data_IF_683263520816
#
_entry.id   IF_683263520816
#
_cell.length_a   1.000
_cell.length_b   1.000
_cell.length_c   1.000
_cell.angle_alpha   90.00
_cell.angle_beta   90.00
_cell.angle_gamma   90.00
#
_symmetry.space_group_name_H-M   'P 1'
#
loop_
_entity.id
_entity.type
_entity.pdbx_description
1 polymer ?
#
# COMPACT_ATOMS: atom_id res chain seq x y z
N UNK A 1 -27.62 23.74 -8.72
CA UNK A 1 -27.63 22.73 -9.46
C UNK A 1 -25.97 23.11 -9.32
N UNK A 2 -25.16 22.04 -8.72
CA UNK A 2 -24.30 21.13 -8.72
C UNK A 2 -23.36 21.69 -8.40
N UNK A 3 -22.43 22.29 -7.05
CA UNK A 3 -21.61 21.03 -7.13
C UNK A 3 -21.72 20.03 -5.40
N UNK A 4 -22.31 18.78 -5.11
CA UNK A 4 -21.98 18.11 -4.33
C UNK A 4 -21.08 17.19 -3.71
N UNK A 5 -20.71 17.71 -2.21
CA UNK A 5 -20.30 17.27 -1.42
C UNK A 5 -18.59 16.48 -2.10
N UNK A 6 -18.20 17.94 -2.52
CA UNK A 6 -16.40 17.38 -1.90
C UNK A 6 -16.23 16.84 -0.57
N UNK A 7 -16.85 16.07 -0.29
CA UNK A 7 -16.42 15.79 1.58
C UNK A 7 -14.67 14.64 0.48
N UNK A 8 -14.13 15.57 1.33
CA UNK A 8 -12.64 15.45 1.36
C UNK A 8 -12.90 14.08 2.43
N UNK A 9 -13.01 13.31 2.02
CA UNK A 9 -12.24 11.85 2.89
C UNK A 9 -11.23 11.67 2.63
N UNK A 10 -10.30 12.61 3.91
CA UNK A 10 -9.07 12.25 4.21
C UNK A 10 -8.94 10.64 4.24
N UNK A 11 -8.42 10.49 2.79
CA UNK A 11 -7.67 8.88 3.02
C UNK A 11 -6.63 9.07 4.14
N UNK A 12 -6.90 7.42 4.73
CA UNK A 12 -5.83 6.66 5.16
C UNK A 12 -4.74 6.33 4.23
N UNK A 13 -3.51 6.51 4.59
CA UNK A 13 -2.23 6.40 4.30
C UNK A 13 -2.40 4.87 3.64
N UNK A 14 -1.51 4.31 2.19
CA UNK A 14 -2.15 2.64 1.50
C UNK A 14 -1.00 2.33 2.33
N UNK A 15 -1.21 1.03 2.06
CA UNK A 15 -0.12 0.12 3.18
C UNK A 15 1.46 0.00 2.30
N UNK A 16 2.13 -0.44 2.50
CA UNK A 16 3.69 -0.21 2.26
C UNK A 16 4.17 -1.03 0.76
N UNK A 17 3.27 -1.78 0.51
CA UNK A 17 2.79 -2.48 -0.95
C UNK A 17 2.26 -1.61 -2.39
N UNK A 18 1.65 -0.80 -1.51
CA UNK A 18 0.91 -0.04 -2.74
C UNK A 18 1.54 1.32 -3.02
N UNK A 19 2.26 1.55 -1.48
CA UNK A 19 3.12 3.19 -1.93
C UNK A 19 4.18 2.80 -2.83
N UNK A 20 4.55 1.87 -2.80
CA UNK A 20 6.20 1.18 -3.33
C UNK A 20 5.60 0.88 -4.62
N UNK A 21 4.73 0.49 -5.13
CA UNK A 21 4.26 0.59 -6.67
C UNK A 21 3.55 1.93 -7.01
N UNK A 22 3.35 2.58 -6.22
CA UNK A 22 3.18 4.33 -6.69
C UNK A 22 4.19 4.90 -6.73
N UNK A 23 5.15 4.91 -6.50
CA UNK A 23 6.62 4.91 -6.66
C UNK A 23 6.81 5.91 -5.53
N UNK A 24 6.89 5.40 -4.65
CA UNK A 24 7.19 5.76 -3.13
C UNK A 24 8.05 4.78 -2.74
N UNK A 25 9.45 5.35 -1.88
CA UNK A 25 10.60 5.03 -1.36
C UNK A 25 10.96 5.20 0.38
N UNK A 26 10.73 3.77 0.72
CA UNK A 26 10.91 3.48 1.98
C UNK A 26 12.62 4.42 2.46
N UNK A 27 13.03 4.68 3.57
CA UNK A 27 13.83 4.67 3.69
C UNK A 27 14.05 4.89 5.80
N UNK A 28 14.95 4.27 6.31
CA UNK A 28 15.22 4.76 7.75
C UNK A 28 15.75 6.04 8.05
N UNK A 29 15.08 6.82 8.99
CA UNK A 29 15.85 8.20 9.18
C UNK A 29 16.50 8.21 10.49
N UNK A 30 17.63 7.77 10.48
CA UNK A 30 18.71 7.48 11.27
C UNK A 30 19.13 9.22 12.04
N UNK A 31 18.40 10.11 11.66
CA UNK A 31 18.89 11.95 12.28
C UNK A 31 17.53 12.07 13.34
N UNK A 32 16.56 11.47 13.08
CA UNK A 32 15.54 11.56 13.83
C UNK A 32 15.88 11.98 15.11
N UNK A 33 15.03 12.64 15.95
CA UNK A 33 15.31 12.69 17.28
C UNK A 33 14.62 12.34 18.18
N UNK A 34 12.93 12.12 17.36
CA UNK A 34 11.88 10.89 18.15
C UNK A 34 11.88 10.30 17.42
N UNK A 35 11.15 8.46 17.33
CA UNK A 35 10.40 7.76 16.84
C UNK A 35 8.98 8.39 16.29
N UNK A 36 8.89 9.41 16.29
CA UNK A 36 8.05 10.44 15.78
C UNK A 36 7.95 10.98 15.00
N UNK A 37 9.72 11.34 14.32
CA UNK A 37 9.69 12.36 13.28
C UNK A 37 10.42 11.73 12.16
N UNK A 38 8.45 11.05 11.58
CA UNK A 38 8.02 10.70 10.09
C UNK A 38 7.73 12.06 9.21
N UNK A 39 8.78 11.81 8.03
CA UNK A 39 8.75 12.67 6.87
C UNK A 39 9.40 11.93 5.80
N UNK A 40 8.26 13.09 5.02
CA UNK A 40 7.63 12.81 3.27
C UNK A 40 8.49 13.78 2.59
N UNK A 41 9.62 13.45 1.86
CA UNK A 41 10.22 14.26 1.05
C UNK A 41 10.85 13.64 -0.20
N UNK A 42 10.36 14.44 -1.39
CA UNK A 42 10.84 13.88 -2.51
C UNK A 42 10.58 12.67 -3.40
N UNK A 43 9.39 12.03 -2.91
CA UNK A 43 9.09 10.57 -2.62
C UNK A 43 9.63 9.77 -1.81
N UNK A 44 10.41 9.92 -1.18
CA UNK A 44 10.80 9.39 -0.18
C UNK A 44 9.98 9.65 1.82
N UNK A 45 9.51 8.25 1.60
CA UNK A 45 9.10 8.14 3.17
C UNK A 45 10.06 7.59 4.18
N UNK A 46 10.33 8.59 4.60
CA UNK A 46 11.36 8.48 5.83
C UNK A 46 10.80 8.32 7.32
N UNK A 47 10.75 7.03 7.62
CA UNK A 47 10.37 6.76 9.18
C UNK A 47 11.51 6.51 9.78
N UNK A 48 11.75 6.50 11.09
CA UNK A 48 12.58 6.41 12.34
C UNK A 48 12.07 5.05 12.38
N UNK A 49 14.07 4.79 12.71
CA UNK A 49 14.05 2.88 12.59
C UNK A 49 13.42 2.58 14.17
N UNK A 50 12.77 1.52 14.62
CA UNK A 50 12.05 1.05 15.88
C UNK A 50 12.61 0.01 15.67
N UNK A 51 13.15 -0.71 17.25
CA UNK A 51 12.94 -1.76 17.72
C UNK A 51 11.38 -2.57 18.08
N UNK A 52 11.08 -3.85 17.49
CA UNK A 52 9.74 -3.91 17.99
C UNK A 52 10.33 -5.41 19.00
N UNK A 53 9.92 -5.65 20.42
CA UNK A 53 9.82 -6.30 21.29
C UNK A 53 8.47 -6.24 22.72
N UNK A 54 8.43 -7.15 23.19
CA UNK A 54 7.53 -7.88 24.07
C UNK A 54 7.47 -5.89 25.18
N UNK A 55 8.80 -5.21 25.22
CA UNK A 55 8.54 -3.90 25.87
C UNK A 55 7.95 -3.02 25.08
N UNK A 56 8.45 -2.94 24.00
CA UNK A 56 8.04 -1.75 22.88
C UNK A 56 6.18 -1.98 22.78
N UNK A 57 5.95 -3.14 22.37
CA UNK A 57 4.35 -3.63 22.09
C UNK A 57 3.85 -3.21 23.71
N UNK A 58 4.59 -3.32 24.62
CA UNK A 58 3.66 -3.00 25.97
C UNK A 58 3.60 -1.42 26.25
N UNK A 59 4.50 -0.58 25.54
CA UNK A 59 5.15 0.65 25.96
C UNK A 59 3.64 1.55 24.65
N UNK A 60 3.63 0.89 23.58
CA UNK A 60 2.51 1.66 22.87
C UNK A 60 1.01 1.15 23.13
N UNK A 61 0.78 0.02 23.84
CA UNK A 61 -0.15 -0.34 24.31
C UNK A 61 -0.49 0.87 25.41
N UNK A 62 0.38 0.95 26.64
CA UNK A 62 0.35 1.44 27.78
C UNK A 62 0.11 3.32 27.19
N UNK A 63 0.67 3.33 26.63
CA UNK A 63 0.57 4.67 26.02
C UNK A 63 -0.61 5.23 25.20
N UNK A 64 -1.26 4.39 24.92
CA UNK A 64 -2.68 4.91 24.06
C UNK A 64 -3.54 4.76 24.48
N UNK A 65 -3.71 3.88 25.90
CA UNK A 65 -4.34 3.78 26.79
C UNK A 65 -4.17 5.01 27.69
N UNK A 66 -2.96 5.69 28.07
CA UNK A 66 -3.34 6.62 28.88
C UNK A 66 -3.03 8.10 27.73
N UNK A 67 -2.86 8.38 26.57
CA UNK A 67 -3.79 9.05 25.64
C UNK A 67 -5.78 9.04 25.62
N UNK A 68 -6.05 8.27 25.57
CA UNK A 68 -7.64 7.66 25.78
C UNK A 68 -8.31 8.21 27.05
N UNK A 69 -7.58 7.53 28.04
CA UNK A 69 -8.36 7.65 29.64
C UNK A 69 -7.91 9.72 29.76
N UNK A 70 -7.08 10.27 28.83
CA UNK A 70 -6.93 11.56 29.26
C UNK A 70 -7.19 12.58 27.97
N UNK A 71 -8.46 13.26 28.36
CA UNK A 71 -8.97 13.88 26.94
C UNK A 71 -8.04 15.15 26.61
N UNK A 72 -7.38 15.42 27.19
CA UNK A 72 -6.23 16.68 27.22
C UNK A 72 -4.62 16.33 27.09
N UNK A 73 -4.57 15.53 26.94
CA UNK A 73 -3.46 14.87 26.46
C UNK A 73 -3.34 15.17 24.61
N UNK A 74 -2.10 15.24 24.17
CA UNK A 74 -1.75 14.73 22.52
C UNK A 74 -2.02 13.66 22.29
N UNK A 75 -2.45 13.69 21.32
CA UNK A 75 -2.74 11.84 20.40
C UNK A 75 -1.56 11.51 19.50
N UNK A 76 -0.45 11.47 19.88
CA UNK A 76 0.84 11.21 19.20
C UNK A 76 1.30 10.12 19.23
N UNK A 77 1.15 9.20 20.08
CA UNK A 77 1.27 8.11 20.05
C UNK A 77 0.33 6.85 19.04
N UNK A 78 -0.97 7.47 19.57
CA UNK A 78 -2.05 6.86 18.95
C UNK A 78 -2.08 6.86 17.68
N UNK A 79 -2.19 8.38 16.86
CA UNK A 79 -1.45 8.63 15.40
C UNK A 79 -0.61 7.82 14.84
N UNK A 80 0.44 7.70 15.58
CA UNK A 80 1.99 6.97 15.12
C UNK A 80 1.55 5.78 14.94
N UNK A 81 0.84 5.24 16.02
CA UNK A 81 0.45 3.38 15.66
C UNK A 81 -0.70 3.27 14.69
N UNK A 82 -1.71 4.51 14.65
CA UNK A 82 -2.66 3.82 13.49
C UNK A 82 -1.59 3.95 11.99
N UNK A 83 -0.83 5.36 11.93
CA UNK A 83 0.18 5.30 10.68
C UNK A 83 0.68 3.74 10.70
N UNK A 84 1.35 3.52 11.72
CA UNK A 84 2.48 2.48 11.63
C UNK A 84 1.04 0.76 10.95
N UNK A 85 0.16 1.23 11.45
CA UNK A 85 -0.53 0.00 11.26
C UNK A 85 -1.36 0.00 9.84
N UNK A 86 -1.41 1.08 9.10
CA UNK A 86 -1.57 1.79 7.75
C UNK A 86 -0.87 1.31 6.98
N UNK A 87 0.42 1.82 7.14
CA UNK A 87 1.51 1.19 6.12
C UNK A 87 2.35 -0.15 6.44
N UNK A 88 1.59 -0.98 7.66
CA UNK A 88 2.20 -2.85 7.69
C UNK A 88 1.11 -3.64 7.88
N UNK A 89 -0.09 -3.52 7.20
CA UNK A 89 -1.14 -4.03 6.81
C UNK A 89 -0.94 -5.44 6.96
N UNK A 90 0.23 -6.15 5.95
CA UNK A 90 0.14 -7.61 5.78
C UNK A 90 1.28 -7.95 6.34
N UNK A 91 1.96 -8.97 6.13
CA UNK A 91 3.09 -9.33 6.69
C UNK A 91 4.29 -9.18 5.81
N UNK A 92 3.79 -9.01 4.45
CA UNK A 92 5.02 -8.69 3.31
C UNK A 92 5.19 -6.82 3.29
N UNK A 93 4.07 -6.19 3.69
CA UNK A 93 4.17 -4.98 4.31
C UNK A 93 5.32 -4.61 5.09
N UNK A 94 5.46 -5.61 6.50
CA UNK A 94 6.10 -5.46 7.30
C UNK A 94 8.03 -5.76 7.13
N UNK A 95 7.94 -6.42 5.72
CA UNK A 95 9.42 -7.52 5.31
C UNK A 95 9.29 -6.15 4.76
N UNK A 96 8.95 -5.29 3.95
CA UNK A 96 9.07 -4.06 2.73
C UNK A 96 10.04 -3.23 4.06
N UNK A 97 9.10 -2.82 5.12
CA UNK A 97 9.92 -1.93 5.96
C UNK A 97 11.33 -2.70 7.22
N UNK A 98 11.66 -3.53 7.22
CA UNK A 98 12.67 -4.62 7.24
C UNK A 98 13.63 -4.44 6.49
N UNK A 99 13.53 -4.77 5.40
CA UNK A 99 14.45 -4.52 4.49
C UNK A 99 14.90 -3.04 4.33
N UNK A 100 14.28 -2.30 4.62
CA UNK A 100 14.48 -1.07 4.56
C UNK A 100 15.16 -0.31 5.80
N UNK A 101 15.37 -1.48 7.06
CA UNK A 101 15.95 -0.80 8.14
C UNK A 101 15.23 -0.27 9.18
N UNK A 102 13.67 -0.03 8.67
CA UNK A 102 12.75 0.92 9.09
C UNK A 102 12.03 0.49 10.61
N UNK A 103 11.89 -1.75 10.78
CA UNK A 103 11.55 -2.31 11.64
C UNK A 103 13.12 -2.67 11.97
N UNK A 104 13.21 -3.11 13.24
CA UNK A 104 14.15 -4.02 13.38
C UNK A 104 13.02 -5.34 14.57
N UNK A 105 12.83 -6.52 14.51
CA UNK A 105 12.02 -7.59 15.12
C UNK A 105 12.76 -8.38 15.62
N UNK A 106 12.04 -8.25 17.08
CA UNK A 106 12.65 -9.10 18.22
C UNK A 106 11.57 -9.35 18.89
N UNK A 107 10.38 -9.34 18.20
CA UNK A 107 8.86 -9.47 18.85
C UNK A 107 8.71 -11.47 18.70
N UNK A 108 8.54 -11.48 17.51
CA UNK A 108 8.59 -12.86 16.64
C UNK A 108 8.52 -12.80 14.99
N UNK A 109 7.43 -13.02 14.62
CA UNK A 109 7.32 -13.14 12.78
C UNK A 109 6.33 -11.79 12.41
N UNK A 110 7.19 -11.47 11.00
CA UNK A 110 6.41 -10.47 10.35
C UNK A 110 5.14 -10.39 10.58
N UNK A 111 4.09 -11.09 10.70
CA UNK A 111 2.72 -11.60 10.36
C UNK A 111 2.14 -10.76 12.27
N UNK A 112 2.93 -11.45 12.90
CA UNK A 112 2.52 -11.25 14.34
C UNK A 112 2.90 -9.02 14.76
N UNK A 113 3.91 -8.57 13.64
CA UNK A 113 3.85 -7.27 13.84
C UNK A 113 3.21 -6.90 13.36
N UNK A 114 2.25 -7.02 11.73
CA UNK A 114 1.69 -6.28 11.13
C UNK A 114 -0.20 -7.15 11.86
N UNK A 115 -0.21 -7.74 12.52
CA UNK A 115 -1.71 -8.44 13.75
C UNK A 115 -1.63 -7.37 14.57
N UNK A 116 0.04 -7.61 15.50
CA UNK A 116 -0.45 -6.34 16.67
C UNK A 116 -0.93 -4.77 15.99
N UNK A 117 -0.04 -3.85 14.91
CA UNK A 117 -0.51 -2.41 14.74
C UNK A 117 -1.63 -2.61 14.47
N UNK A 118 -2.03 -3.72 13.14
CA UNK A 118 -3.31 -3.84 12.80
C UNK A 118 -4.65 -3.98 13.90
N UNK A 119 -4.50 -4.53 14.88
CA UNK A 119 -5.68 -4.84 16.05
C UNK A 119 -5.43 -3.67 16.79
N UNK A 120 -4.49 -3.28 17.44
CA UNK A 120 -3.91 -1.98 18.33
C UNK A 120 -4.44 -0.62 17.36
N UNK A 121 -4.04 -0.33 16.11
CA UNK A 121 -4.21 0.76 15.46
C UNK A 121 -6.49 0.40 15.29
N UNK A 122 -6.63 -0.18 14.92
CA UNK A 122 -8.59 -0.66 15.29
C UNK A 122 -8.96 0.00 16.46
N UNK A 123 -10.38 0.70 15.73
CA UNK A 123 -11.05 1.42 16.63
C UNK A 123 -10.83 2.26 17.66
N UNK A 124 -9.92 2.82 17.04
CA UNK A 124 -9.25 4.51 17.44
C UNK A 124 -9.91 5.56 16.63
N UNK A 125 -10.56 6.31 17.54
CA UNK A 125 -11.24 7.55 16.75
C UNK A 125 -9.74 8.16 16.31
N UNK A 126 -9.40 8.07 15.46
CA UNK A 126 -8.48 9.50 14.42
C UNK A 126 -9.40 10.50 13.87
N UNK A 127 -8.98 11.39 14.27
CA UNK A 127 -9.65 12.75 13.61
C UNK A 127 -8.02 13.18 12.48
N UNK A 128 -7.81 12.76 11.30
CA UNK A 128 -7.12 13.05 10.16
C UNK A 128 -7.16 14.54 10.14
N UNK A 129 -7.71 15.41 10.38
CA UNK A 129 -7.52 17.02 10.14
C UNK A 129 -6.40 17.31 11.37
N UNK A 130 -6.22 17.24 12.47
CA UNK A 130 -6.06 18.19 13.54
C UNK A 130 -4.63 17.10 14.10
N UNK A 131 -4.08 16.28 13.43
CA UNK A 131 -3.04 15.33 14.22
C UNK A 131 -1.57 16.12 13.36
N UNK A 132 -0.25 15.52 13.98
CA UNK A 132 1.33 16.24 13.47
C UNK A 132 1.46 15.23 11.97
N UNK A 133 0.90 14.06 11.75
CA UNK A 133 1.28 13.63 10.57
C UNK A 133 0.07 14.53 9.34
N UNK A 134 -0.28 15.02 9.84
CA UNK A 134 -1.99 15.49 8.59
C UNK A 134 -1.40 15.90 7.19
N UNK A 135 -0.01 16.83 7.28
CA UNK A 135 0.27 16.97 6.39
C UNK A 135 1.53 15.72 5.51
N UNK A 136 1.60 15.27 5.91
CA UNK A 136 2.72 14.08 5.46
C UNK A 136 1.47 13.14 5.18
N UNK A 137 0.32 12.60 5.60
CA UNK A 137 -0.79 12.07 5.03
C UNK A 137 -1.04 12.96 3.65
N UNK A 138 -1.51 14.55 3.66
CA UNK A 138 -1.50 14.87 2.23
C UNK A 138 -0.51 14.86 1.45
N UNK A 139 0.82 14.88 1.27
CA UNK A 139 1.69 14.75 0.91
C UNK A 139 1.72 13.50 -0.26
N UNK A 140 2.08 12.53 0.27
CA UNK A 140 1.83 10.97 0.48
C UNK A 140 0.77 10.65 -0.52
N UNK A 141 -0.30 10.88 -0.12
CA UNK A 141 -1.68 10.94 -1.11
C UNK A 141 -1.95 11.69 -2.70
N UNK A 142 -1.52 12.96 -2.65
CA UNK A 142 -1.11 13.59 -3.67
C UNK A 142 -0.02 12.98 -4.53
N UNK A 143 1.03 12.35 -3.89
CA UNK A 143 2.19 12.10 -4.67
C UNK A 143 1.91 10.87 -5.45
N UNK A 144 1.16 10.07 -4.90
CA UNK A 144 0.57 8.71 -5.00
C UNK A 144 -0.58 9.07 -6.01
N UNK A 145 -0.95 10.05 -5.89
CA UNK A 145 -1.93 10.26 -6.87
C UNK A 145 -1.62 10.64 -8.11
N UNK A 146 -0.78 11.25 -8.23
CA UNK A 146 -0.13 12.06 -9.65
C UNK A 146 0.81 10.94 -10.42
N UNK A 147 1.51 10.16 -9.18
CA UNK A 147 2.53 9.03 -9.84
C UNK A 147 1.39 7.99 -10.77
N UNK A 148 0.17 7.47 -9.92
CA UNK A 148 -0.90 6.89 -10.70
C UNK A 148 -1.40 7.59 -11.63
N UNK A 149 -1.62 8.91 -11.85
CA UNK A 149 -2.52 9.45 -12.89
C UNK A 149 -1.32 9.40 -14.07
N UNK A 150 0.05 9.52 -13.89
CA UNK A 150 1.03 9.52 -14.65
C UNK A 150 1.18 8.35 -15.40
N UNK A 151 1.51 7.09 -14.64
CA UNK A 151 1.38 5.75 -15.28
C UNK A 151 0.45 4.97 -15.49
N UNK A 152 -1.12 5.68 -15.33
CA UNK A 152 -2.43 5.07 -15.74
C UNK A 152 -2.25 5.94 -17.69
N UNK A 153 -1.75 7.27 -17.37
CA UNK A 153 -1.36 7.80 -18.51
C UNK A 153 -0.56 6.70 -19.80
N UNK A 154 0.73 6.76 -19.30
CA UNK A 154 1.43 6.10 -20.11
C UNK A 154 1.08 4.62 -20.53
N UNK A 155 0.05 3.50 -19.65
CA UNK A 155 -0.09 3.05 -20.11
C UNK A 155 -1.55 2.81 -20.75
N UNK A 156 -2.11 3.96 -20.32
CA UNK A 156 -3.04 4.04 -21.49
C UNK A 156 -2.38 4.60 -23.19
N UNK A 157 -1.60 5.30 -23.20
CA UNK A 157 -0.81 5.91 -24.27
C UNK A 157 -0.18 4.55 -25.07
N UNK A 158 0.21 3.55 -24.30
CA UNK A 158 1.16 2.54 -24.96
C UNK A 158 0.81 1.53 -25.31
N UNK A 159 -0.81 1.59 -24.46
CA UNK A 159 -1.82 -0.07 -24.72
C UNK A 159 -2.96 -0.12 -25.61
N UNK A 160 -3.54 1.54 -25.68
CA UNK A 160 -4.45 1.91 -26.38
C UNK A 160 -4.27 2.91 -27.27
N UNK A 161 -3.14 3.91 -27.20
CA UNK A 161 -3.22 4.48 -28.50
C UNK A 161 -1.65 4.40 -29.08
N UNK A 162 -0.94 2.97 -29.04
CA UNK A 162 -0.28 2.54 -30.03
C UNK A 162 -1.15 1.23 -30.55
N UNK A 163 -1.70 1.81 -32.19
CA UNK A 163 -2.83 1.29 -32.95
C UNK A 163 -1.63 -0.33 -33.40
N UNK A 164 -0.64 -0.14 -33.91
CA UNK A 164 0.04 -1.39 -33.76
C UNK A 164 0.39 -2.33 -32.63
N UNK A 165 0.51 -1.90 -31.45
CA UNK A 165 0.77 -3.18 -30.39
C UNK A 165 -0.72 -3.57 -30.30
N UNK A 166 -1.71 -3.27 -30.35
CA UNK A 166 -2.63 -3.68 -30.38
C UNK A 166 -3.38 -4.32 -31.26
N UNK A 167 -3.29 -3.68 -32.30
CA UNK A 167 -3.57 -4.80 -33.54
C UNK A 167 -2.59 -6.39 -33.25
N UNK A 168 -1.33 -6.24 -33.16
CA UNK A 168 -0.79 -7.39 -32.77
C UNK A 168 -1.52 -8.34 -32.31
N UNK A 169 -1.64 -7.59 -30.98
CA UNK A 169 -2.31 -8.59 -30.06
C UNK A 169 -3.46 -9.46 -30.32
N UNK A 170 -4.26 -8.81 -30.98
CA UNK A 170 -5.98 -9.24 -31.53
C UNK A 170 -4.99 -9.56 -32.82
N UNK A 171 -4.12 -10.06 -33.70
CA UNK A 171 -3.87 -11.06 -34.78
C UNK A 171 -3.73 -12.33 -34.34
N UNK A 172 -2.48 -11.85 -32.70
CA UNK A 172 -2.06 -13.27 -31.59
C UNK A 172 -3.44 -14.05 -31.42
N UNK A 173 -5.04 -13.45 -30.86
CA UNK A 173 -5.67 -14.02 -30.73
C UNK A 173 -6.51 -14.37 -31.23
N UNK A 174 -6.55 -13.97 -32.45
CA UNK A 174 -7.26 -14.76 -33.49
C UNK A 174 -6.79 -15.84 -33.95
N UNK A 175 -5.62 -16.09 -34.11
CA UNK A 175 -4.55 -16.85 -34.56
C UNK A 175 -4.32 -18.36 -33.71
N UNK A 176 -4.25 -18.23 -32.59
CA UNK A 176 -4.50 -18.90 -31.19
C UNK A 176 -5.93 -19.69 -31.54
N UNK A 177 -7.07 -18.75 -31.42
CA UNK A 177 -8.39 -19.46 -31.40
C UNK A 177 -8.80 -20.12 -32.82
N UNK A 178 -7.65 -19.24 -34.13
CA UNK A 178 -8.05 -20.72 -34.85
C UNK A 178 -7.29 -22.01 -35.36
N UNK A 179 -6.22 -21.86 -34.58
CA UNK A 179 -4.85 -22.75 -34.27
C UNK A 179 -6.08 -23.74 -33.56
N UNK A 180 -6.95 -23.30 -31.69
CA UNK A 180 -7.17 -24.25 -30.97
C UNK A 180 -8.40 -25.04 -32.36
N UNK A 181 -8.98 -24.23 -32.80
CA UNK A 181 -10.37 -25.09 -33.39
C UNK A 181 -9.91 -26.53 -34.52
N UNK A 182 -8.36 -25.62 -34.74
CA UNK A 182 -8.10 -26.42 -35.84
C UNK A 182 -7.57 -28.00 -35.63
N UNK A 183 -6.93 -27.76 -34.27
CA UNK A 183 -6.53 -28.91 -33.52
C UNK A 183 -7.94 -29.79 -33.03
N UNK A 184 -8.98 -29.32 -32.89
CA UNK A 184 -9.95 -29.88 -32.41
C UNK A 184 -11.02 -30.40 -33.77
N UNK A 185 -10.82 -29.86 -34.48
CA UNK A 185 -11.60 -30.47 -35.67
C UNK A 185 -10.71 -31.68 -36.41
N UNK A 186 -8.98 -31.73 -35.75
CA UNK A 186 -8.24 -32.47 -36.75
C UNK A 186 -8.78 -33.98 -35.68
N UNK A 187 -8.52 -33.63 -34.54
CA UNK A 187 -8.44 -34.40 -33.05
C UNK A 187 -10.03 -35.45 -33.35
N UNK A 188 -10.85 -34.27 -33.62
CA UNK A 188 -12.45 -35.21 -33.40
C UNK A 188 -12.59 -35.69 -35.01
N UNK A 189 -12.08 -35.43 -36.16
CA UNK A 189 -12.24 -36.54 -37.44
C UNK A 189 -11.31 -37.37 -37.17
N UNK A 190 -9.93 -37.33 -36.62
CA UNK A 190 -9.38 -38.71 -35.91
C UNK A 190 -9.93 -39.77 -35.50
N UNK A 191 -10.84 -39.37 -34.74
CA UNK A 191 -11.60 -39.99 -33.42
C UNK A 191 -12.96 -41.06 -34.49
N UNK A 192 -13.69 -39.85 -35.21
CA UNK A 192 -14.75 -40.30 -36.27
C UNK A 192 -13.84 -40.36 -37.92
N UNK A 193 -13.44 -41.58 -38.22
CA UNK A 193 -13.12 -41.69 -39.72
C UNK A 193 -14.56 -42.00 -40.48
N UNK A 194 -14.63 -41.46 -41.57
CA UNK A 194 -15.78 -40.97 -42.06
C UNK A 194 -16.11 -42.85 -42.39
N UNK A 195 -16.97 -43.22 -42.23
CA UNK A 195 -17.47 -44.55 -42.87
C UNK A 195 -17.42 -44.36 -44.41
N UNK A 196 -17.19 -44.83 -45.43
CA UNK A 196 -17.09 -44.85 -46.63
C UNK A 196 -18.16 -46.10 -47.37
#
# INVERSE_FOLDING_TARGET
MIDKTKSLTLKLIQPATKLEKAGVKFKANHQAQSFLDIEFKNGFLLIPQINMDDFHSSFFMNCMAFEQCFFHCSKDITTYVVFMGCVMNTSTDVGILSHHKIIENYFGTDKEIAKFFKEVGKDVAFDIKTHYLADLFMGVNEYCKNGWHVGWAGFKHTYFESPWAFISALAALMLLSLATLQTFYTVFQYHHPKKG
#
